data_IF_908195747088
#
_entry.id   IF_908195747088
#
_cell.length_a   1.000
_cell.length_b   1.000
_cell.length_c   1.000
_cell.angle_alpha   90.00
_cell.angle_beta   90.00
_cell.angle_gamma   90.00
#
_symmetry.space_group_name_H-M   'P 1'
#
loop_
_entity.id
_entity.type
_entity.pdbx_description
1 polymer ?
#
# COMPACT_ATOMS: atom_id res chain seq x y z
N UNK A 1 73.58 28.18 -20.68
CA UNK A 1 72.47 27.80 -21.11
C UNK A 1 71.57 28.20 -20.22
N UNK A 2 70.60 29.16 -20.81
CA UNK A 2 69.45 30.06 -19.84
C UNK A 2 68.63 29.95 -19.74
N UNK A 3 67.41 29.07 -18.76
CA UNK A 3 66.15 28.72 -18.94
C UNK A 3 65.39 30.06 -18.09
N UNK A 4 64.45 30.47 -19.19
CA UNK A 4 63.69 31.88 -18.33
C UNK A 4 62.09 31.53 -17.88
N UNK A 5 62.41 31.80 -17.20
CA UNK A 5 61.24 31.97 -15.96
C UNK A 5 60.23 32.65 -16.85
N UNK A 6 58.83 31.93 -17.41
CA UNK A 6 58.18 33.29 -17.60
C UNK A 6 56.59 32.79 -16.54
N UNK A 7 56.43 34.08 -15.66
CA UNK A 7 55.38 33.93 -14.58
C UNK A 7 54.14 34.36 -15.70
N UNK A 8 53.04 33.83 -14.91
CA UNK A 8 51.70 33.70 -16.24
C UNK A 8 50.71 34.09 -15.03
N UNK A 9 50.60 35.49 -14.91
CA UNK A 9 49.48 35.89 -14.03
C UNK A 9 48.29 35.17 -14.22
N UNK A 10 47.57 34.63 -13.60
CA UNK A 10 46.48 33.95 -13.33
C UNK A 10 45.26 35.19 -12.61
N UNK A 11 44.48 35.98 -13.73
CA UNK A 11 43.54 37.07 -12.92
C UNK A 11 42.61 35.71 -12.25
N UNK A 12 42.25 35.87 -11.03
CA UNK A 12 40.70 35.24 -11.06
C UNK A 12 39.39 35.72 -10.89
N UNK A 13 38.27 35.60 -11.94
CA UNK A 13 37.39 36.39 -11.84
C UNK A 13 36.34 35.63 -10.94
N UNK A 14 36.18 36.30 -10.03
CA UNK A 14 35.16 36.21 -8.91
C UNK A 14 33.78 36.32 -9.42
N UNK A 15 32.87 35.18 -10.08
CA UNK A 15 31.71 35.79 -10.25
C UNK A 15 30.65 35.27 -9.14
N UNK A 16 30.08 36.28 -8.55
CA UNK A 16 29.24 35.50 -6.85
C UNK A 16 27.68 35.49 -8.11
N UNK A 17 27.15 34.53 -8.26
CA UNK A 17 26.15 34.16 -8.81
C UNK A 17 25.10 34.83 -7.63
N UNK A 18 24.11 35.55 -7.32
CA UNK A 18 22.94 35.70 -6.43
C UNK A 18 22.23 34.31 -6.85
N UNK A 19 21.72 33.87 -6.06
CA UNK A 19 20.87 32.42 -6.38
C UNK A 19 19.40 33.56 -5.65
N UNK A 20 18.36 33.92 -6.58
CA UNK A 20 17.27 34.81 -5.99
C UNK A 20 16.51 33.34 -6.21
N UNK A 21 15.99 32.93 -4.64
CA UNK A 21 15.22 31.95 -3.90
C UNK A 21 13.83 32.64 -4.37
N UNK A 22 13.27 32.66 -5.28
CA UNK A 22 11.78 33.41 -5.78
C UNK A 22 10.65 32.36 -4.64
N UNK A 23 10.07 33.38 -3.72
CA UNK A 23 8.88 32.74 -3.28
C UNK A 23 7.63 32.50 -3.34
N UNK A 24 7.85 30.83 -3.70
CA UNK A 24 6.67 30.49 -4.30
C UNK A 24 5.78 30.37 -3.28
N UNK A 25 4.46 31.42 -4.27
CA UNK A 25 3.35 31.98 -3.29
C UNK A 25 2.60 30.57 -2.96
N UNK A 26 2.24 30.04 -1.19
CA UNK A 26 1.35 29.10 -1.00
C UNK A 26 0.30 29.06 -1.43
N UNK A 27 -0.24 28.54 -2.54
CA UNK A 27 -1.90 28.20 -2.29
C UNK A 27 -2.48 27.70 -1.80
N UNK A 28 -3.18 28.37 -0.90
CA UNK A 28 -3.75 27.62 -0.06
C UNK A 28 -5.03 27.20 -1.09
N UNK A 29 -4.72 25.58 -0.86
CA UNK A 29 -5.87 25.15 -1.32
C UNK A 29 -7.20 24.88 -0.46
N UNK A 30 -8.38 25.47 -0.91
CA UNK A 30 -9.02 25.17 0.14
C UNK A 30 -9.78 23.80 -0.29
N UNK A 31 -9.46 22.76 0.71
CA UNK A 31 -9.98 21.62 0.89
C UNK A 31 -11.73 21.88 1.16
N UNK A 32 -12.43 21.30 0.06
CA UNK A 32 -13.66 21.35 0.11
C UNK A 32 -14.27 20.60 1.52
N UNK A 33 -15.23 20.32 1.44
CA UNK A 33 -15.71 19.15 2.63
C UNK A 33 -15.41 18.11 2.91
N UNK A 34 -14.39 17.26 3.10
CA UNK A 34 -14.49 16.07 3.33
C UNK A 34 -15.73 15.70 3.16
N UNK A 35 -15.39 14.10 2.01
CA UNK A 35 -17.06 13.16 1.83
C UNK A 35 -17.66 12.59 3.05
N UNK A 36 -18.64 13.22 2.99
CA UNK A 36 -19.07 12.05 4.45
C UNK A 36 -19.30 10.93 4.05
N UNK A 37 -18.79 10.21 5.13
CA UNK A 37 -18.44 8.73 5.50
C UNK A 37 -20.21 7.77 5.11
N UNK A 38 -20.03 7.19 4.30
CA UNK A 38 -21.43 6.35 4.48
C UNK A 38 -21.70 5.95 5.57
N UNK A 39 -23.22 5.81 5.57
CA UNK A 39 -24.22 5.61 6.64
C UNK A 39 -23.99 4.35 7.27
N UNK A 40 -22.87 3.71 8.39
CA UNK A 40 -22.76 2.69 8.81
C UNK A 40 -24.16 2.15 9.11
N UNK A 41 -24.45 1.01 8.25
CA UNK A 41 -25.86 0.11 8.87
C UNK A 41 -25.62 -0.56 10.22
N UNK A 42 -26.32 -1.23 10.49
CA UNK A 42 -26.52 -1.78 11.92
C UNK A 42 -25.44 -2.35 12.30
N UNK A 43 -24.29 -1.78 12.98
CA UNK A 43 -23.31 -2.61 13.86
C UNK A 43 -23.24 -3.91 14.57
N UNK A 44 -23.41 -5.24 13.68
CA UNK A 44 -23.30 -6.06 14.56
C UNK A 44 -22.01 -6.52 15.17
N UNK A 45 -22.32 -6.40 16.26
CA UNK A 45 -21.14 -7.10 17.09
C UNK A 45 -19.83 -7.17 17.06
N UNK A 46 -18.89 -6.22 18.18
CA UNK A 46 -17.67 -6.91 18.95
C UNK A 46 -16.53 -6.71 18.67
N UNK A 47 -16.62 -6.55 17.75
CA UNK A 47 -14.78 -6.21 17.14
C UNK A 47 -14.15 -4.76 16.28
N UNK A 48 -13.82 -3.69 17.34
CA UNK A 48 -13.75 -2.70 17.11
C UNK A 48 -12.41 -2.98 15.57
N UNK A 49 -12.90 -3.12 14.25
CA UNK A 49 -11.92 -2.72 13.21
C UNK A 49 -10.83 -1.81 13.75
N UNK A 50 -9.47 -1.68 13.40
CA UNK A 50 -8.92 -0.24 13.23
C UNK A 50 -8.80 0.25 12.33
N UNK A 51 -9.64 -0.46 11.10
CA UNK A 51 -9.25 -0.23 9.64
C UNK A 51 -10.44 0.64 9.36
N UNK A 52 -11.02 1.73 8.98
CA UNK A 52 -12.19 2.19 8.40
C UNK A 52 -12.73 1.74 7.12
N UNK A 53 -11.79 1.12 6.33
CA UNK A 53 -11.76 0.65 5.43
C UNK A 53 -13.09 -0.13 4.52
N UNK A 54 -13.85 -0.09 3.97
CA UNK A 54 -14.89 -0.71 3.59
C UNK A 54 -14.91 -1.62 1.47
N UNK A 55 -15.12 -2.71 1.76
CA UNK A 55 -15.25 -3.38 0.33
C UNK A 55 -13.22 -3.39 0.41
N UNK A 56 -13.36 -5.06 -0.56
CA UNK A 56 -12.27 -5.51 -1.00
C UNK A 56 -11.33 -4.58 -1.66
N UNK A 57 -11.43 -3.61 -2.45
CA UNK A 57 -10.60 -2.93 -3.11
C UNK A 57 -10.17 -1.74 -1.69
N UNK A 58 -10.38 -1.19 -1.21
CA UNK A 58 -10.38 -0.25 0.00
C UNK A 58 -9.47 -0.75 0.54
N UNK A 59 -9.97 -1.99 1.41
CA UNK A 59 -8.70 -2.76 1.90
C UNK A 59 -7.67 -3.13 1.92
N UNK A 60 -7.68 -3.38 0.26
CA UNK A 60 -6.54 -3.81 -0.46
C UNK A 60 -5.09 -2.40 -0.17
N UNK A 61 -6.30 -0.99 -0.82
CA UNK A 61 -5.06 -0.46 -0.97
C UNK A 61 -4.76 1.02 -0.19
N UNK A 62 -5.43 0.06 1.43
CA UNK A 62 -5.44 0.79 2.64
C UNK A 62 -4.32 -0.09 4.02
N UNK A 63 -4.34 -1.74 3.12
CA UNK A 63 -3.49 -2.10 4.30
C UNK A 63 -3.01 -3.73 3.34
N UNK A 64 -3.09 -3.60 2.30
CA UNK A 64 -2.07 -5.03 1.45
C UNK A 64 -1.24 -4.41 0.99
N UNK A 65 -1.51 -3.20 -0.30
CA UNK A 65 -0.37 -2.71 -1.75
C UNK A 65 0.38 -2.32 -1.04
N UNK A 66 1.04 -1.87 0.40
CA UNK A 66 1.91 -1.67 0.80
C UNK A 66 3.60 -2.60 0.68
N UNK A 67 2.77 -3.68 1.10
CA UNK A 67 4.00 -4.71 0.62
C UNK A 67 3.71 -5.31 -0.50
N UNK A 68 2.75 -5.88 -0.65
CA UNK A 68 1.88 -6.40 -1.78
C UNK A 68 1.93 -6.19 -3.56
N UNK A 69 2.01 -4.36 -3.44
CA UNK A 69 2.08 -3.92 -4.41
C UNK A 69 1.11 -2.76 -5.35
N UNK A 70 0.38 -1.84 -5.88
CA UNK A 70 -0.35 -1.76 -6.29
C UNK A 70 -0.92 -2.68 -7.17
N UNK A 71 -0.46 -3.20 -8.33
CA UNK A 71 -0.22 -4.42 -9.09
C UNK A 71 -0.10 -5.90 -8.69
N UNK A 72 -0.06 -6.04 -7.25
CA UNK A 72 -0.71 -7.20 -6.75
C UNK A 72 0.78 -8.37 -7.16
N UNK A 73 2.09 -7.92 -7.96
CA UNK A 73 3.00 -8.29 -8.28
C UNK A 73 4.22 -8.92 -7.55
N UNK A 74 4.03 -8.08 -5.47
CA UNK A 74 4.95 -8.18 -5.17
C UNK A 74 6.08 -7.62 -5.41
N UNK A 75 7.19 -7.69 -3.99
CA UNK A 75 8.51 -7.19 -4.62
C UNK A 75 9.23 -8.02 -3.81
N UNK A 76 10.63 -8.19 -4.72
CA UNK A 76 12.24 -8.30 -4.57
C UNK A 76 12.92 -7.37 -4.11
N UNK A 77 13.77 -7.83 -2.79
CA UNK A 77 14.99 -5.97 -2.44
C UNK A 77 15.34 -6.69 -1.07
N UNK A 78 14.89 -6.00 0.06
CA UNK A 78 15.31 -6.51 0.97
C UNK A 78 14.41 -7.07 1.88
N UNK A 79 13.46 -7.39 1.31
CA UNK A 79 12.56 -8.42 1.69
C UNK A 79 11.96 -8.94 0.22
N UNK A 80 11.22 -10.21 0.68
CA UNK A 80 10.30 -10.85 -0.65
C UNK A 80 8.75 -10.37 -0.08
N UNK A 81 8.34 -10.02 -1.25
CA UNK A 81 6.95 -9.80 -0.76
C UNK A 81 6.07 -10.61 -2.04
N UNK A 82 5.44 -11.83 -2.09
CA UNK A 82 4.76 -12.63 -2.73
C UNK A 82 3.73 -11.97 -3.72
N UNK A 83 3.82 -12.67 -5.13
CA UNK A 83 2.80 -12.25 -5.87
C UNK A 83 1.39 -12.88 -5.64
N UNK A 84 0.33 -11.59 -5.25
CA UNK A 84 -1.32 -12.19 -5.51
C UNK A 84 -1.77 -12.32 -6.63
N UNK A 85 -0.87 -11.46 -7.90
CA UNK A 85 -1.40 -11.50 -9.11
C UNK A 85 -1.41 -12.91 -9.86
N UNK A 86 -2.00 -13.40 -10.35
CA UNK A 86 -1.98 -14.78 -11.24
C UNK A 86 -1.38 -15.93 -10.37
N UNK A 87 -1.84 -16.27 -9.01
CA UNK A 87 -1.25 -16.95 -8.01
C UNK A 87 -2.46 -17.91 -8.07
N UNK A 88 -1.95 -18.82 -8.04
CA UNK A 88 -2.58 -20.72 -8.09
C UNK A 88 -2.83 -20.85 -6.64
N UNK A 89 -2.35 -20.25 -5.75
CA UNK A 89 -2.35 -20.49 -4.31
C UNK A 89 -4.08 -20.03 -3.87
N UNK A 90 -4.40 -19.04 -4.51
CA UNK A 90 -5.76 -17.91 -4.31
C UNK A 90 -6.56 -18.91 -5.02
N UNK A 91 -6.52 -20.17 -5.57
CA UNK A 91 -7.66 -21.46 -6.03
C UNK A 91 -8.67 -21.82 -4.69
N UNK A 92 -7.66 -22.53 -3.77
CA UNK A 92 -8.41 -22.42 -2.54
C UNK A 92 -8.86 -21.46 -1.83
N UNK A 93 -10.07 -21.11 -1.74
CA UNK A 93 -10.56 -19.61 -0.77
C UNK A 93 -9.65 -19.67 0.68
N UNK A 94 -9.63 -20.81 1.74
CA UNK A 94 -9.75 -21.25 2.77
C UNK A 94 -8.25 -21.02 3.13
N UNK A 95 -7.30 -20.61 2.11
CA UNK A 95 -5.97 -20.44 2.26
C UNK A 95 -5.40 -19.31 2.26
N UNK A 96 -6.20 -18.27 1.79
CA UNK A 96 -5.97 -16.90 1.66
C UNK A 96 -6.32 -16.36 2.91
N UNK A 97 -7.60 -16.83 3.15
CA UNK A 97 -8.19 -16.21 4.78
C UNK A 97 -7.49 -17.14 5.86
N UNK A 98 -6.94 -17.85 6.17
CA UNK A 98 -5.62 -18.67 7.01
C UNK A 98 -4.69 -17.64 6.93
N UNK A 99 -4.24 -17.47 5.94
CA UNK A 99 -2.86 -16.25 5.79
C UNK A 99 -3.47 -14.96 6.24
N UNK A 100 -4.22 -14.34 6.09
CA UNK A 100 -5.27 -12.87 6.61
C UNK A 100 -5.30 -13.15 8.02
N UNK A 101 -6.23 -13.95 8.48
CA UNK A 101 -6.32 -14.54 9.93
C UNK A 101 -4.92 -14.44 10.78
N UNK A 102 -3.75 -15.16 10.30
CA UNK A 102 -2.99 -16.22 11.13
C UNK A 102 -1.36 -15.16 11.01
N UNK A 103 -1.58 -14.65 9.34
CA UNK A 103 0.30 -13.95 9.42
C UNK A 103 1.02 -15.38 8.59
N UNK A 104 2.00 -14.91 7.98
CA UNK A 104 2.87 -15.75 7.75
C UNK A 104 3.89 -15.30 7.57
N UNK A 105 5.12 -15.89 8.23
CA UNK A 105 6.53 -15.42 8.17
C UNK A 105 6.61 -13.76 8.42
N UNK A 106 6.97 -12.37 7.41
CA UNK A 106 6.97 -11.34 7.43
C UNK A 106 5.78 -10.85 7.64
N UNK A 107 4.53 -11.20 7.17
CA UNK A 107 2.99 -10.72 6.74
C UNK A 107 2.20 -10.87 8.14
N UNK A 108 2.66 -10.06 8.78
CA UNK A 108 1.14 -9.86 9.94
C UNK A 108 0.34 -10.44 10.09
N UNK A 109 -0.23 -10.83 11.63
CA UNK A 109 -1.90 -11.48 11.47
C UNK A 109 -2.67 -10.33 11.41
N UNK A 110 -3.74 -10.54 10.35
CA UNK A 110 -4.76 -9.46 10.44
C UNK A 110 -6.25 -9.72 11.40
N UNK A 111 -6.14 -11.18 12.05
CA UNK A 111 -7.37 -11.60 12.08
C UNK A 111 -7.52 -10.73 13.86
N UNK A 112 -7.01 -9.65 14.21
CA UNK A 112 -7.45 -8.84 15.41
C UNK A 112 -7.60 -7.67 15.11
N UNK A 113 -7.24 -6.86 13.42
CA UNK A 113 -7.72 -5.90 13.49
C UNK A 113 -8.53 -5.62 11.85
N UNK A 114 -8.94 -6.73 11.35
CA UNK A 114 -9.78 -6.80 10.41
C UNK A 114 -11.07 -7.83 10.82
N UNK A 115 -12.56 -7.09 10.81
CA UNK A 115 -13.60 -8.13 10.44
C UNK A 115 -13.90 -9.15 9.93
N UNK A 116 -14.62 -10.40 10.25
CA UNK A 116 -15.12 -11.13 9.48
C UNK A 116 -15.54 -10.91 7.96
N UNK A 117 -16.25 -9.39 7.65
CA UNK A 117 -16.74 -8.51 6.56
C UNK A 117 -15.67 -8.05 5.54
N UNK A 118 -14.61 -7.35 6.00
CA UNK A 118 -13.39 -7.16 5.98
C UNK A 118 -12.27 -8.20 5.10
N UNK A 119 -12.18 -9.14 6.08
CA UNK A 119 -11.32 -10.46 5.69
C UNK A 119 -12.55 -11.22 4.27
N UNK A 120 -13.34 -11.37 4.78
CA UNK A 120 -14.27 -11.85 3.20
C UNK A 120 -14.01 -11.11 2.02
N UNK A 121 -14.04 -9.63 1.78
CA UNK A 121 -13.98 -8.29 1.06
C UNK A 121 -12.67 -8.31 -0.12
N UNK A 122 -11.66 -8.67 1.22
CA UNK A 122 -10.51 -8.19 0.73
C UNK A 122 -9.81 -9.79 -0.28
N UNK A 123 -9.92 -10.93 0.39
CA UNK A 123 -10.04 -12.13 0.00
C UNK A 123 -10.92 -12.38 -1.33
N UNK A 124 -12.10 -11.73 -1.41
CA UNK A 124 -12.77 -11.85 -2.65
C UNK A 124 -12.39 -10.94 -3.73
N UNK A 125 -11.51 -9.81 -3.31
CA UNK A 125 -11.49 -8.97 -3.92
C UNK A 125 -10.05 -9.26 -4.89
N UNK A 126 -9.19 -9.55 -4.19
CA UNK A 126 -7.76 -10.65 -4.65
C UNK A 126 -8.10 -11.38 -5.08
N UNK A 127 -9.12 -12.49 -5.33
CA UNK A 127 -8.94 -13.89 -6.07
C UNK A 127 -9.68 -13.66 -6.91
N UNK A 128 -10.29 -12.42 -7.76
CA UNK A 128 -11.03 -11.96 -8.67
C UNK A 128 -10.57 -10.87 -9.40
N UNK A 129 -9.26 -10.34 -9.24
CA UNK A 129 -8.49 -9.15 -10.22
C UNK A 129 -7.02 -9.44 -9.60
N UNK A 130 -6.23 -9.12 -10.61
CA UNK A 130 -5.10 -8.67 -11.10
C UNK A 130 -4.49 -10.04 -11.79
N UNK A 131 -5.71 -10.48 -12.78
CA UNK A 131 -5.50 -11.85 -13.25
C UNK A 131 -5.68 -12.66 -12.56
N UNK A 132 -6.27 -12.92 -11.35
CA UNK A 132 -7.30 -14.30 -11.20
C UNK A 132 -8.27 -13.84 -11.46
N UNK A 133 -9.13 -15.38 -11.50
CA UNK A 133 -10.45 -15.58 -12.01
C UNK A 133 -11.42 -16.36 -11.45
N UNK A 134 -11.11 -16.75 -9.64
CA UNK A 134 -11.72 -17.31 -8.55
C UNK A 134 -13.01 -16.49 -8.98
N UNK A 135 -14.41 -17.34 -8.92
CA UNK A 135 -15.52 -17.08 -8.57
C UNK A 135 -16.57 -17.92 -7.92
N UNK A 136 -15.95 -18.48 -6.85
CA UNK A 136 -16.44 -18.76 -5.37
C UNK A 136 -16.14 -17.81 -4.14
N UNK A 137 -16.63 -17.34 -3.74
CA UNK A 137 -17.21 -16.05 -2.99
C UNK A 137 -16.74 -16.37 -1.21
N UNK A 138 -15.73 -16.05 -0.73
CA UNK A 138 -15.76 -16.27 0.93
C UNK A 138 -17.10 -15.46 1.44
N UNK A 139 -17.84 -16.04 2.46
CA UNK A 139 -18.69 -15.10 3.23
C UNK A 139 -17.91 -14.84 4.62
N UNK A 140 -18.59 -14.15 5.58
CA UNK A 140 -17.77 -13.54 6.90
C UNK A 140 -18.24 -14.63 7.59
N UNK A 141 -18.99 -15.75 7.65
CA UNK A 141 -19.03 -17.12 8.19
C UNK A 141 -18.47 -17.67 7.96
N UNK A 142 -17.40 -17.84 6.86
CA UNK A 142 -16.61 -19.24 6.49
C UNK A 142 -15.18 -18.40 7.21
N UNK A 143 -14.98 -17.26 7.58
CA UNK A 143 -13.94 -16.33 7.85
C UNK A 143 -13.94 -16.39 9.61
N UNK A 144 -15.10 -16.51 10.06
CA UNK A 144 -15.86 -16.25 11.72
C UNK A 144 -15.12 -18.30 12.17
N UNK A 145 -15.40 -19.29 10.66
CA UNK A 145 -15.35 -20.37 11.26
C UNK A 145 -13.56 -21.10 11.58
N UNK A 146 -12.80 -20.46 11.12
CA UNK A 146 -11.56 -20.18 10.71
C UNK A 146 -10.74 -19.50 11.56
N UNK A 147 -11.38 -18.81 12.47
CA UNK A 147 -10.52 -17.80 13.60
C UNK A 147 -9.97 -18.44 14.64
#
# INVERSE_FOLDING_TARGET
MTIRLLAGAVLALTATAALDFGAVPARADTAGPAPKPPAHGPAISGFFSPFPFQGGEAIYKGVCQGCHMPDAKGAVGAGAYPALAKNENLETAAYPVSIVLKGQKAMPFFGMQLSDQQIADVVNYVRSHFGNKYKDKVKPEDVKMMR
#
